data_IF_364999641782
#
_entry.id   IF_364999641782
#
_cell.length_a   1.000
_cell.length_b   1.000
_cell.length_c   1.000
_cell.angle_alpha   90.00
_cell.angle_beta   90.00
_cell.angle_gamma   90.00
#
_symmetry.space_group_name_H-M   'P 1'
#
loop_
_entity.id
_entity.type
_entity.pdbx_description
1 polymer ?
#
# COMPACT_ATOMS: atom_id res chain seq x y z
N UNK A 1 -2.33 34.54 20.78
CA UNK A 1 -2.54 35.41 21.90
C UNK A 1 -3.17 33.66 23.09
N UNK A 2 -2.49 32.83 24.05
CA UNK A 2 -2.40 32.12 24.87
C UNK A 2 -3.26 32.78 26.26
N UNK A 3 -4.56 32.53 26.21
CA UNK A 3 -5.85 33.07 27.03
C UNK A 3 -5.99 32.00 27.86
N UNK A 4 -5.36 31.57 29.12
CA UNK A 4 -6.31 31.16 30.36
C UNK A 4 -6.81 31.40 30.37
N UNK A 5 -7.90 30.46 30.72
CA UNK A 5 -9.42 30.48 31.34
C UNK A 5 -9.56 30.47 32.72
N UNK A 6 -9.81 31.22 33.51
CA UNK A 6 -8.95 31.41 34.71
C UNK A 6 -10.36 30.96 35.45
N UNK A 7 -11.62 31.06 35.73
CA UNK A 7 -12.61 30.73 36.40
C UNK A 7 -13.54 29.54 36.38
N UNK A 8 -13.42 28.41 36.96
CA UNK A 8 -14.28 27.17 37.50
C UNK A 8 -13.67 25.87 38.12
N UNK A 9 -13.58 26.13 39.50
CA UNK A 9 -13.79 25.09 40.86
C UNK A 9 -12.13 23.85 40.55
N UNK A 10 -11.56 23.81 41.30
CA UNK A 10 -10.52 23.47 41.86
C UNK A 10 -10.21 22.02 41.64
N UNK A 11 -10.55 20.90 41.11
CA UNK A 11 -9.94 19.23 40.78
C UNK A 11 -9.59 19.37 39.08
N UNK A 12 -8.59 19.73 38.51
CA UNK A 12 -7.92 19.15 37.43
C UNK A 12 -8.64 19.21 36.42
N UNK A 13 -9.00 21.07 35.85
CA UNK A 13 -9.48 21.62 34.57
C UNK A 13 -9.06 22.38 34.48
N UNK A 14 -6.85 21.76 34.02
CA UNK A 14 -6.28 22.16 32.82
C UNK A 14 -6.23 22.63 31.31
N UNK A 15 -7.60 22.91 30.91
CA UNK A 15 -7.38 22.36 29.25
C UNK A 15 -6.68 24.11 28.51
N UNK A 16 -5.04 22.84 28.04
CA UNK A 16 -4.62 23.84 27.42
C UNK A 16 -5.31 24.05 25.80
N UNK A 17 -5.79 25.64 25.59
CA UNK A 17 -6.45 25.55 24.75
C UNK A 17 -5.13 26.39 23.38
N UNK A 18 -4.70 26.38 22.81
CA UNK A 18 -4.11 27.20 21.62
C UNK A 18 -5.47 27.76 20.68
N UNK A 19 -5.58 29.10 20.90
CA UNK A 19 -6.61 29.88 20.13
C UNK A 19 -5.70 30.31 18.65
N UNK A 20 -6.38 30.05 17.53
CA UNK A 20 -5.88 30.82 16.29
C UNK A 20 -6.97 31.37 15.33
N UNK A 21 -7.31 32.09 15.40
CA UNK A 21 -8.50 32.74 14.35
C UNK A 21 -7.36 32.30 12.50
N UNK A 22 -8.37 32.01 11.79
CA UNK A 22 -8.18 31.94 10.53
C UNK A 22 -9.72 32.17 9.73
N UNK A 23 -9.79 33.17 8.73
CA UNK A 23 -10.74 33.08 7.92
C UNK A 23 -11.06 32.01 6.83
N UNK A 24 -12.11 31.62 6.71
CA UNK A 24 -12.88 30.80 5.92
C UNK A 24 -14.10 31.21 5.23
N UNK A 25 -14.28 32.10 3.96
CA UNK A 25 -15.12 32.79 3.67
C UNK A 25 -15.45 34.15 4.35
N UNK A 26 -16.56 34.24 4.12
CA UNK A 26 -17.20 35.67 4.77
C UNK A 26 -16.86 35.60 6.43
N UNK A 27 -16.51 34.97 7.00
CA UNK A 27 -16.14 35.20 8.68
C UNK A 27 -15.13 34.47 9.39
N UNK A 28 -15.03 34.75 10.30
CA UNK A 28 -13.82 34.20 11.30
C UNK A 28 -14.16 32.74 11.98
N UNK A 29 -12.98 31.72 11.88
CA UNK A 29 -13.78 30.79 12.71
C UNK A 29 -12.57 30.83 14.11
N UNK A 30 -12.46 30.16 15.30
CA UNK A 30 -11.49 29.56 16.19
C UNK A 30 -11.32 28.47 16.07
N UNK A 31 -10.15 27.97 15.87
CA UNK A 31 -9.57 26.80 16.39
C UNK A 31 -9.04 26.49 17.52
N UNK A 32 -9.62 26.03 18.12
CA UNK A 32 -9.55 25.31 19.91
C UNK A 32 -8.69 23.90 19.78
N UNK A 33 -7.32 23.89 20.37
CA UNK A 33 -7.17 22.56 20.44
C UNK A 33 -7.02 22.34 21.94
N UNK A 34 -7.67 21.33 22.31
CA UNK A 34 -7.63 21.30 23.91
C UNK A 34 -7.62 19.84 24.48
N UNK A 35 -7.13 19.25 25.06
CA UNK A 35 -6.25 17.83 26.10
C UNK A 35 -7.88 17.93 26.75
N UNK A 36 -8.63 16.99 26.91
CA UNK A 36 -9.42 16.69 27.89
C UNK A 36 -9.03 15.35 29.05
N UNK A 37 -10.05 15.55 29.83
CA UNK A 37 -9.34 14.81 31.02
C UNK A 37 -9.30 13.35 31.29
N UNK A 38 -9.90 12.71 30.47
CA UNK A 38 -9.50 11.27 29.42
C UNK A 38 -8.63 11.24 28.50
N UNK A 39 -7.30 12.35 28.96
CA UNK A 39 -6.31 12.13 28.07
C UNK A 39 -6.40 12.45 26.54
N UNK A 40 -7.44 12.19 25.92
CA UNK A 40 -7.48 12.62 24.61
C UNK A 40 -6.95 14.02 23.89
N UNK A 41 -6.41 14.12 22.94
CA UNK A 41 -6.30 15.45 21.95
C UNK A 41 -7.44 15.40 20.87
N UNK A 42 -8.05 16.62 21.26
CA UNK A 42 -9.19 17.23 20.47
C UNK A 42 -9.11 18.69 19.87
N UNK A 43 -9.36 18.71 18.49
CA UNK A 43 -9.57 20.28 18.05
C UNK A 43 -10.24 20.42 17.61
N UNK A 44 -10.67 21.53 17.51
CA UNK A 44 -12.61 22.03 17.36
C UNK A 44 -12.56 23.10 16.49
N UNK A 45 -13.40 22.78 15.80
CA UNK A 45 -13.61 24.42 14.87
C UNK A 45 -14.95 25.19 15.50
N UNK A 46 -14.57 26.74 16.11
CA UNK A 46 -15.85 27.41 16.85
C UNK A 46 -16.09 28.50 16.14
N UNK A 47 -17.70 28.72 15.38
CA UNK A 47 -17.88 30.37 15.25
C UNK A 47 -18.67 30.98 15.78
N UNK A 48 -17.93 32.36 16.52
CA UNK A 48 -18.25 33.13 17.40
C UNK A 48 -20.07 33.66 16.60
N UNK A 49 -20.08 33.28 15.03
CA UNK A 49 -21.49 33.98 14.89
C UNK A 49 -22.75 33.31 15.09
N UNK A 50 -22.25 32.03 15.01
CA UNK A 50 -23.52 30.62 15.48
C UNK A 50 -23.55 30.10 17.02
N UNK A 51 -22.16 30.66 17.58
CA UNK A 51 -21.91 29.96 19.07
C UNK A 51 -21.70 28.36 18.37
N UNK A 52 -21.28 28.14 17.34
CA UNK A 52 -21.70 26.47 17.65
C UNK A 52 -19.73 26.31 17.36
N UNK A 53 -20.05 24.65 17.82
CA UNK A 53 -18.31 24.07 18.31
C UNK A 53 -18.45 22.80 17.67
N UNK A 54 -17.55 22.05 16.34
CA UNK A 54 -17.68 21.50 15.67
C UNK A 54 -16.00 20.30 15.87
N UNK A 55 -16.36 19.44 16.28
CA UNK A 55 -14.98 18.61 16.40
C UNK A 55 -14.44 18.34 14.72
N UNK A 56 -13.37 18.64 14.89
CA UNK A 56 -12.57 18.54 13.29
C UNK A 56 -11.39 17.18 13.36
N UNK A 57 -11.12 17.06 14.70
CA UNK A 57 -10.58 15.61 14.85
C UNK A 57 -10.20 15.81 16.33
N UNK A 58 -9.74 13.95 16.58
CA UNK A 58 -9.19 13.68 17.91
C UNK A 58 -8.21 12.33 18.30
N UNK A 59 -7.27 12.64 19.19
CA UNK A 59 -6.09 11.29 18.75
C UNK A 59 -6.67 11.20 20.26
N UNK A 60 -6.08 9.61 20.81
CA UNK A 60 -5.97 8.30 19.51
C UNK A 60 -7.47 8.78 19.01
N UNK A 61 -7.05 8.09 17.51
CA UNK A 61 -8.40 7.88 16.76
C UNK A 61 -9.23 6.74 16.51
N UNK A 62 -8.09 5.69 17.09
CA UNK A 62 -8.69 4.31 17.03
C UNK A 62 -7.52 3.40 18.46
N UNK A 63 -7.62 2.14 17.66
CA UNK A 63 -6.86 1.48 18.98
C UNK A 63 -5.60 1.24 18.17
N UNK A 64 -5.02 1.38 17.58
CA UNK A 64 -3.83 1.56 16.77
C UNK A 64 -3.02 3.03 16.93
N UNK A 65 -3.86 4.11 17.34
CA UNK A 65 -2.94 5.01 18.12
C UNK A 65 -2.41 5.02 19.38
N UNK A 66 -2.82 4.13 19.77
CA UNK A 66 -2.34 3.76 21.61
C UNK A 66 -0.93 2.76 21.25
N UNK A 67 0.03 3.83 21.88
CA UNK A 67 1.20 3.55 21.98
C UNK A 67 1.83 2.12 22.38
N UNK A 68 2.12 1.07 21.66
CA UNK A 68 2.81 -0.38 22.59
C UNK A 68 1.78 -0.91 22.65
N UNK A 69 0.26 -0.29 23.10
CA UNK A 69 -1.00 -1.27 23.68
C UNK A 69 -1.64 -2.60 22.62
N UNK A 70 -1.86 -2.45 21.22
CA UNK A 70 -2.36 -3.74 20.56
C UNK A 70 -1.30 -4.41 19.84
N UNK A 71 0.11 -3.78 19.77
CA UNK A 71 1.17 -4.70 18.57
C UNK A 71 2.53 -3.95 19.46
N UNK A 72 3.27 -4.68 19.96
CA UNK A 72 4.54 -4.27 20.96
C UNK A 72 5.31 -4.31 19.39
N UNK A 73 6.75 -4.26 19.61
CA UNK A 73 7.94 -4.32 19.00
C UNK A 73 8.22 -5.06 17.64
N UNK A 74 8.24 -4.85 16.45
CA UNK A 74 8.76 -5.29 15.24
C UNK A 74 7.27 -6.20 14.24
N UNK A 75 6.67 -4.96 14.87
CA UNK A 75 5.22 -5.48 14.19
C UNK A 75 4.12 -4.42 13.68
N UNK A 76 3.75 -4.07 12.81
CA UNK A 76 2.58 -2.98 12.17
C UNK A 76 1.24 -2.73 12.67
N UNK A 77 0.80 -1.84 13.04
CA UNK A 77 -0.86 -2.37 13.31
C UNK A 77 -1.86 -1.69 12.45
N UNK A 78 -2.72 -2.96 11.95
CA UNK A 78 -3.37 -2.08 10.62
C UNK A 78 -4.62 -2.33 11.68
N UNK A 79 -5.91 -0.91 11.01
CA UNK A 79 -6.88 -0.99 11.60
C UNK A 79 -8.60 -1.26 10.73
N UNK A 80 -8.59 -2.23 10.70
CA UNK A 80 -9.61 -3.35 9.73
C UNK A 80 -11.16 -2.55 9.90
N UNK A 81 -11.71 -1.25 9.40
CA UNK A 81 -12.62 -0.27 9.85
C UNK A 81 -14.25 -1.36 9.34
N UNK A 82 -14.37 -2.38 9.12
CA UNK A 82 -14.99 -3.81 8.76
C UNK A 82 -15.20 -4.52 10.12
N UNK A 83 -14.54 -4.88 10.36
CA UNK A 83 -14.64 -5.49 11.67
C UNK A 83 -14.59 -4.92 13.20
N UNK A 84 -14.11 -3.63 12.95
CA UNK A 84 -13.72 -2.33 14.13
C UNK A 84 -12.43 -2.87 15.00
N UNK A 85 -11.55 -4.15 14.63
CA UNK A 85 -10.87 -4.89 15.27
C UNK A 85 -9.21 -4.35 14.62
N UNK A 86 -8.35 -4.10 15.20
CA UNK A 86 -6.94 -3.96 14.88
C UNK A 86 -6.51 -5.79 14.96
N UNK A 87 -5.59 -5.17 13.90
CA UNK A 87 -5.18 -6.28 13.47
C UNK A 87 -3.44 -6.22 13.63
N UNK A 88 -2.32 -7.04 13.95
CA UNK A 88 -0.57 -7.25 14.19
C UNK A 88 -0.26 -8.06 13.13
N UNK A 89 0.27 -7.16 12.64
CA UNK A 89 1.32 -8.33 11.56
C UNK A 89 2.90 -7.82 11.45
N UNK A 90 3.66 -8.69 12.05
CA UNK A 90 5.09 -9.02 12.07
C UNK A 90 5.94 -8.45 10.28
N UNK A 91 6.87 -8.01 10.85
CA UNK A 91 7.88 -7.87 9.30
C UNK A 91 8.61 -9.27 9.26
N UNK A 92 8.56 -9.40 7.63
CA UNK A 92 9.07 -10.91 7.24
C UNK A 92 10.57 -10.75 7.68
N UNK A 93 10.60 -12.30 7.83
CA UNK A 93 11.43 -12.75 8.71
C UNK A 93 11.38 -12.72 10.55
N UNK A 94 10.23 -12.00 10.75
CA UNK A 94 9.94 -12.55 12.51
C UNK A 94 8.35 -13.10 12.67
N UNK A 95 8.87 -13.39 13.88
CA UNK A 95 7.48 -14.27 14.31
C UNK A 95 7.12 -13.55 15.76
N UNK A 96 5.90 -14.30 16.10
CA UNK A 96 5.24 -13.50 17.25
C UNK A 96 6.25 -13.77 18.28
N UNK A 97 6.37 -13.19 19.21
CA UNK A 97 7.12 -13.75 20.63
C UNK A 97 6.56 -14.70 21.67
N UNK A 98 5.33 -14.65 21.52
CA UNK A 98 4.48 -15.81 21.88
C UNK A 98 2.94 -16.12 21.25
N UNK A 99 2.60 -17.41 21.09
CA UNK A 99 1.71 -17.93 20.50
C UNK A 99 0.39 -17.99 20.39
N UNK A 100 0.22 -17.64 21.95
CA UNK A 100 -1.01 -17.10 22.16
C UNK A 100 -1.36 -15.52 21.94
N UNK A 101 -0.83 -14.75 21.93
CA UNK A 101 -0.77 -13.42 21.42
C UNK A 101 -1.56 -13.11 19.77
N UNK A 102 -1.00 -14.30 19.28
CA UNK A 102 -1.84 -14.34 17.93
C UNK A 102 -3.31 -14.98 17.69
N UNK A 103 -3.57 -15.81 18.69
CA UNK A 103 -5.20 -15.89 18.76
C UNK A 103 -5.95 -14.93 19.43
N UNK A 104 -5.31 -14.12 20.31
CA UNK A 104 -6.04 -12.95 20.95
C UNK A 104 -6.47 -11.68 20.30
N UNK A 105 -5.77 -11.85 19.08
CA UNK A 105 -5.80 -10.58 18.71
C UNK A 105 -4.73 -9.25 18.93
N UNK A 106 -4.26 -9.41 19.95
CA UNK A 106 -3.67 -8.11 21.05
C UNK A 106 -1.59 -9.07 21.16
N UNK A 107 -1.40 -8.37 20.29
CA UNK A 107 0.07 -9.02 20.45
C UNK A 107 0.99 -8.18 20.74
N UNK A 108 1.05 -7.54 22.35
CA UNK A 108 1.55 -6.49 22.87
C UNK A 108 3.19 -6.90 23.18
N UNK A 109 3.49 -8.21 23.20
CA UNK A 109 4.63 -8.59 23.27
C UNK A 109 5.77 -8.77 21.87
N UNK A 110 5.22 -8.27 20.80
CA UNK A 110 6.06 -7.83 19.57
C UNK A 110 6.10 -8.94 19.10
N UNK A 111 6.96 -8.83 18.10
CA UNK A 111 7.47 -10.03 17.25
C UNK A 111 9.07 -9.90 17.60
N UNK A 112 9.87 -10.98 16.98
CA UNK A 112 11.24 -11.62 17.60
C UNK A 112 11.88 -12.32 16.14
N UNK A 113 12.47 -11.69 16.20
CA UNK A 113 13.57 -12.47 14.74
C UNK A 113 13.52 -13.63 14.43
N UNK A 114 13.41 -15.08 13.44
CA UNK A 114 13.14 -15.80 13.43
C UNK A 114 14.68 -16.24 13.01
N UNK A 115 15.72 -15.65 12.58
CA UNK A 115 16.94 -15.82 12.63
C UNK A 115 17.86 -14.17 13.03
N UNK A 116 19.22 -14.93 13.48
CA UNK A 116 20.20 -14.04 13.09
C UNK A 116 20.23 -13.33 12.68
N UNK A 117 20.46 -11.58 12.26
CA UNK A 117 21.22 -10.67 11.02
C UNK A 117 22.41 -11.54 10.70
N UNK A 118 23.20 -11.70 10.17
CA UNK A 118 24.45 -11.89 9.71
C UNK A 118 24.74 -10.56 9.46
N UNK A 119 25.59 -9.46 9.70
CA UNK A 119 26.44 -8.08 9.40
C UNK A 119 26.02 -8.05 7.75
N UNK A 120 26.41 -9.14 7.19
CA UNK A 120 26.41 -9.50 5.56
C UNK A 120 25.25 -10.11 4.78
N UNK A 121 24.98 -9.69 3.86
CA UNK A 121 23.98 -10.49 3.55
C UNK A 121 22.50 -10.14 3.84
N UNK A 122 21.83 -8.91 4.16
CA UNK A 122 21.01 -8.19 4.71
C UNK A 122 20.09 -7.45 3.74
N UNK A 123 18.63 -7.54 3.31
CA UNK A 123 18.64 -6.64 2.60
C UNK A 123 17.11 -5.55 3.25
N UNK A 124 16.39 -4.85 2.53
CA UNK A 124 15.38 -4.33 3.53
C UNK A 124 14.01 -4.86 2.70
N UNK A 125 13.18 -5.02 3.81
CA UNK A 125 11.72 -4.85 3.67
C UNK A 125 11.37 -3.34 3.68
N UNK A 126 10.42 -3.25 2.75
CA UNK A 126 9.81 -2.20 2.28
C UNK A 126 8.29 -2.30 3.34
N UNK A 127 8.00 -1.11 3.81
CA UNK A 127 6.58 -0.88 4.28
C UNK A 127 6.27 0.22 4.14
N UNK A 128 5.32 0.81 3.20
CA UNK A 128 4.85 1.74 3.14
C UNK A 128 3.24 2.22 3.37
N UNK A 129 3.34 3.29 3.53
CA UNK A 129 2.14 4.41 3.95
C UNK A 129 2.27 4.06 5.49
N UNK A 130 3.27 4.12 6.28
CA UNK A 130 3.40 3.82 7.51
C UNK A 130 3.85 4.72 8.68
N UNK A 131 2.84 4.94 9.60
CA UNK A 131 3.33 6.17 10.31
C UNK A 131 4.90 5.38 11.16
N UNK A 132 6.08 6.06 10.99
CA UNK A 132 6.95 6.00 11.97
C UNK A 132 7.40 5.44 13.02
N UNK A 133 8.19 4.59 13.15
CA UNK A 133 8.43 4.55 14.15
C UNK A 133 9.02 5.48 15.73
N UNK A 134 8.51 5.05 16.75
CA UNK A 134 9.22 6.07 18.03
C UNK A 134 10.64 6.10 17.49
N UNK A 135 11.20 7.30 17.40
CA UNK A 135 12.26 8.03 17.17
C UNK A 135 13.68 8.36 18.36
N UNK A 136 13.10 7.67 19.89
CA UNK A 136 13.30 7.71 20.73
C UNK A 136 15.28 7.43 21.15
N UNK A 137 15.61 6.23 20.17
CA UNK A 137 16.50 5.72 20.06
C UNK A 137 16.85 6.11 18.29
N UNK A 138 16.43 6.80 17.50
CA UNK A 138 16.52 6.90 16.08
C UNK A 138 17.85 8.17 15.96
N UNK A 139 19.16 7.39 15.03
CA UNK A 139 19.75 8.30 14.68
C UNK A 139 19.47 9.48 13.79
N UNK A 140 19.40 10.73 14.09
CA UNK A 140 19.38 11.82 12.86
C UNK A 140 20.30 12.29 12.04
N UNK A 141 20.05 12.06 10.95
CA UNK A 141 21.63 12.76 9.89
C UNK A 141 20.60 13.38 8.70
N UNK A 142 21.17 14.78 8.88
CA UNK A 142 20.60 15.69 8.09
C UNK A 142 21.09 16.03 6.61
N UNK A 143 20.49 16.34 5.83
CA UNK A 143 20.17 16.60 4.52
C UNK A 143 21.36 15.13 4.00
N UNK A 144 21.05 13.76 3.68
CA UNK A 144 21.59 12.80 3.50
C UNK A 144 20.59 12.02 2.63
N UNK A 145 21.02 11.90 1.11
CA UNK A 145 19.97 11.21 0.15
C UNK A 145 19.49 9.82 0.75
N UNK A 146 18.48 9.47 0.34
CA UNK A 146 17.90 7.60 0.60
C UNK A 146 19.17 7.01 0.00
N UNK A 147 19.57 6.58 -0.66
CA UNK A 147 20.84 6.17 -1.66
C UNK A 147 22.48 5.93 -0.33
N UNK A 148 22.44 6.99 0.38
CA UNK A 148 23.58 7.21 1.43
C UNK A 148 22.70 6.90 2.54
N UNK A 149 21.77 6.94 3.12
CA UNK A 149 21.22 6.73 4.36
C UNK A 149 21.37 4.94 4.24
N UNK A 150 20.68 4.47 3.29
CA UNK A 150 20.54 3.00 3.04
C UNK A 150 21.68 2.44 3.25
N UNK A 151 22.90 2.82 2.84
CA UNK A 151 24.42 2.76 2.69
C UNK A 151 25.00 2.57 3.98
N UNK A 152 24.51 3.73 5.09
CA UNK A 152 24.88 3.93 5.93
C UNK A 152 24.32 3.06 6.96
N UNK A 153 22.97 2.46 7.24
CA UNK A 153 22.60 1.09 7.78
C UNK A 153 22.87 -0.28 7.42
N UNK A 154 22.86 -0.21 6.01
CA UNK A 154 23.94 -1.33 5.21
C UNK A 154 25.23 -1.77 6.40
N UNK A 155 26.36 -0.62 6.34
CA UNK A 155 27.66 -0.87 6.76
C UNK A 155 27.50 -0.61 8.16
N UNK A 156 26.38 -0.17 9.05
CA UNK A 156 26.31 -0.61 10.72
C UNK A 156 25.47 -1.81 10.73
N UNK A 157 26.01 -2.65 11.69
CA UNK A 157 25.52 -4.06 11.90
C UNK A 157 24.31 -4.15 13.40
N UNK A 158 24.37 -2.80 13.83
CA UNK A 158 23.06 -2.62 14.46
C UNK A 158 22.24 -2.03 14.36
N UNK A 159 22.17 -1.32 12.98
CA UNK A 159 21.16 -0.71 12.20
C UNK A 159 19.96 -1.85 12.18
N UNK A 160 18.78 -1.70 12.56
CA UNK A 160 17.42 -2.39 12.41
C UNK A 160 16.65 -2.02 11.28
N UNK A 161 16.88 -0.65 11.28
CA UNK A 161 15.94 -0.18 9.63
C UNK A 161 16.18 1.32 9.53
N UNK A 162 16.12 1.60 8.33
CA UNK A 162 15.77 3.60 8.23
C UNK A 162 14.49 3.75 7.65
N UNK A 163 14.29 5.39 7.56
CA UNK A 163 13.60 5.96 6.98
C UNK A 163 14.05 7.27 6.81
N UNK A 164 13.60 8.09 5.59
CA UNK A 164 13.75 8.94 5.32
C UNK A 164 11.97 10.33 4.82
N UNK A 165 12.75 11.56 5.82
CA UNK A 165 11.11 12.54 5.51
C UNK A 165 12.11 13.71 4.93
N UNK A 166 11.90 13.89 3.51
CA UNK A 166 12.07 15.02 2.89
C UNK A 166 14.25 14.88 2.93
N UNK A 167 15.20 15.67 3.26
CA UNK A 167 16.13 15.17 2.72
C UNK A 167 16.67 14.98 4.27
N UNK A 168 16.06 14.21 5.52
CA UNK A 168 16.88 13.79 6.52
C UNK A 168 16.68 11.78 6.62
N UNK A 169 17.86 11.62 7.01
CA UNK A 169 17.51 10.44 7.14
C UNK A 169 17.17 9.71 9.07
N UNK A 170 16.29 9.05 9.27
CA UNK A 170 16.61 8.23 10.61
C UNK A 170 16.83 6.89 10.48
N UNK A 171 17.76 6.54 11.08
CA UNK A 171 18.93 4.96 11.25
C UNK A 171 18.43 4.34 12.90
N UNK A 172 17.73 4.07 12.76
CA UNK A 172 16.92 2.62 13.94
C UNK A 172 17.84 1.78 14.40
N UNK A 173 18.29 1.72 15.75
CA UNK A 173 19.03 0.56 16.31
C UNK A 173 18.74 -0.18 17.32
N UNK A 174 17.57 0.05 17.38
CA UNK A 174 16.42 -0.79 18.46
C UNK A 174 15.29 -1.50 17.86
N UNK A 175 14.49 -1.99 19.04
CA UNK A 175 13.29 -2.64 17.99
C UNK A 175 12.65 -1.75 17.75
N UNK A 176 11.46 -1.43 16.50
CA UNK A 176 11.23 -1.12 16.28
C UNK A 176 9.60 -0.79 16.89
N UNK A 177 9.23 0.02 17.38
CA UNK A 177 7.80 -0.06 18.32
C UNK A 177 6.79 1.47 17.19
N UNK A 178 5.26 1.27 17.86
CA UNK A 178 4.54 2.16 17.59
C UNK A 178 4.22 2.57 16.08
N UNK A 179 4.44 1.62 15.23
CA UNK A 179 4.23 1.54 13.86
C UNK A 179 2.36 0.99 13.26
N UNK A 180 1.48 1.75 12.41
CA UNK A 180 0.44 1.75 12.09
C UNK A 180 0.79 1.85 10.19
N UNK A 181 -0.13 1.23 9.77
CA UNK A 181 -0.62 1.80 8.68
C UNK A 181 -1.44 2.89 8.75
N UNK A 182 -1.20 3.94 7.65
CA UNK A 182 -1.97 4.80 7.15
C UNK A 182 -2.82 4.56 5.68
N UNK A 183 -3.24 6.02 5.24
CA UNK A 183 -4.12 5.89 4.02
C UNK A 183 -2.86 6.32 3.23
N UNK A 184 -2.19 8.00 4.08
CA UNK A 184 -0.73 8.29 3.17
C UNK A 184 0.19 8.47 4.48
N UNK A 185 1.32 7.88 4.56
CA UNK A 185 2.34 8.10 5.35
C UNK A 185 3.51 7.76 4.66
N UNK A 186 4.92 7.41 5.70
CA UNK A 186 6.06 7.32 4.98
C UNK A 186 6.43 5.73 4.44
N UNK A 187 8.21 5.88 3.71
CA UNK A 187 8.27 4.47 3.96
C UNK A 187 9.31 4.26 4.67
N UNK A 188 8.75 3.23 5.61
CA UNK A 188 10.27 2.73 6.28
C UNK A 188 10.50 1.08 5.60
N UNK A 189 11.80 1.31 5.86
CA UNK A 189 13.02 0.49 5.59
C UNK A 189 13.71 -0.48 6.51
N UNK A 190 12.50 -2.07 6.66
CA UNK A 190 13.40 -2.68 7.84
C UNK A 190 14.66 -3.68 7.20
N UNK A 191 15.40 -3.29 8.23
CA UNK A 191 16.62 -4.49 8.11
C UNK A 191 16.34 -6.14 8.04
N UNK A 192 16.20 -6.58 6.95
CA UNK A 192 16.16 -8.30 6.95
C UNK A 192 17.12 -9.24 6.30
N UNK A 193 17.17 -10.53 6.87
CA UNK A 193 17.72 -11.35 5.69
C UNK A 193 17.78 -11.33 4.15
N UNK A 194 18.28 -11.97 3.40
CA UNK A 194 18.24 -11.57 2.13
C UNK A 194 16.66 -12.83 1.51
N UNK A 195 16.84 -13.72 2.58
CA UNK A 195 16.24 -15.18 2.01
C UNK A 195 14.41 -14.60 2.63
N UNK A 196 14.34 -13.59 3.48
CA UNK A 196 12.76 -13.63 3.54
C UNK A 196 12.56 -12.55 2.52
N UNK A 197 13.04 -11.58 1.56
CA UNK A 197 13.05 -11.09 0.43
C UNK A 197 12.51 -12.03 -0.65
N UNK A 198 11.51 -12.67 -0.89
CA UNK A 198 10.87 -13.06 -1.70
C UNK A 198 11.86 -12.45 -3.00
N UNK A 199 12.46 -13.95 -4.19
CA UNK A 199 12.45 -12.95 -5.01
C UNK A 199 11.80 -12.33 -5.94
N UNK A 200 12.68 -11.04 -6.33
CA UNK A 200 11.46 -10.68 -7.63
C UNK A 200 11.75 -11.29 -8.56
N UNK A 201 10.62 -12.34 -9.51
CA UNK A 201 10.36 -12.45 -10.10
C UNK A 201 10.54 -11.99 -11.90
N UNK A 202 12.21 -11.95 -11.85
CA UNK A 202 12.06 -11.01 -13.34
C UNK A 202 11.48 -11.78 -14.39
N UNK A 203 10.55 -11.44 -14.93
CA UNK A 203 9.74 -11.98 -16.14
C UNK A 203 10.75 -11.98 -17.11
N UNK A 204 11.09 -13.23 -17.50
CA UNK A 204 12.50 -13.00 -18.52
C UNK A 204 12.57 -12.56 -19.71
N UNK A 205 13.13 -11.76 -20.29
CA UNK A 205 12.68 -11.09 -21.56
C UNK A 205 12.42 -12.04 -22.90
N UNK A 206 12.77 -13.48 -22.52
CA UNK A 206 12.63 -14.46 -23.61
C UNK A 206 10.79 -14.68 -23.37
N UNK A 207 10.46 -14.78 -22.12
CA UNK A 207 8.64 -15.02 -22.05
C UNK A 207 8.03 -13.54 -22.84
N UNK A 208 8.72 -12.57 -22.79
CA UNK A 208 7.84 -11.11 -23.24
C UNK A 208 7.88 -11.50 -24.81
N UNK A 209 9.56 -12.25 -25.46
CA UNK A 209 9.71 -11.95 -26.55
C UNK A 209 8.78 -13.27 -27.69
N UNK A 210 8.34 -14.63 -26.57
CA UNK A 210 7.90 -15.66 -26.54
C UNK A 210 6.17 -15.22 -26.94
N UNK A 211 5.74 -14.67 -26.27
CA UNK A 211 4.51 -13.96 -26.55
C UNK A 211 4.40 -12.91 -27.42
N UNK A 212 5.34 -12.28 -27.89
CA UNK A 212 5.10 -10.81 -29.21
C UNK A 212 5.15 -12.10 -30.45
N UNK A 213 6.01 -13.03 -30.40
CA UNK A 213 6.24 -14.04 -31.49
C UNK A 213 5.07 -14.74 -32.09
N UNK A 214 4.66 -15.41 -30.93
CA UNK A 214 3.43 -16.15 -30.77
C UNK A 214 1.95 -15.60 -31.08
N UNK A 215 1.56 -14.14 -30.82
CA UNK A 215 0.07 -13.40 -31.28
C UNK A 215 0.82 -12.53 -32.58
N UNK A 216 1.69 -12.61 -33.00
CA UNK A 216 2.29 -11.83 -34.64
C UNK A 216 2.19 -12.97 -35.44
N UNK A 217 2.90 -14.36 -35.63
CA UNK A 217 2.18 -15.64 -36.17
C UNK A 217 1.21 -16.06 -36.46
N UNK A 218 0.17 -15.70 -36.12
CA UNK A 218 -1.13 -16.17 -35.53
C UNK A 218 -1.94 -15.14 -36.95
N UNK A 219 -2.20 -13.36 -36.60
CA UNK A 219 -2.33 -12.50 -37.24
C UNK A 219 -1.54 -12.60 -38.78
N UNK A 220 -0.32 -12.75 -38.67
CA UNK A 220 -0.08 -12.74 -40.07
C UNK A 220 -0.80 -13.88 -41.01
N UNK A 221 -0.60 -15.19 -40.32
CA UNK A 221 -1.48 -16.60 -40.89
C UNK A 221 -2.33 -15.99 -41.62
N UNK A 222 -3.53 -15.80 -40.85
CA UNK A 222 -4.75 -15.41 -41.23
C UNK A 222 -5.22 -14.38 -42.16
N UNK A 223 -4.63 -13.41 -42.00
CA UNK A 223 -4.37 -12.44 -43.08
C UNK A 223 -4.14 -12.80 -43.85
N UNK A 224 -2.90 -13.75 -44.38
CA UNK A 224 -2.55 -14.50 -45.96
C UNK A 224 -3.65 -15.12 -46.20
N UNK A 225 -4.35 -16.43 -45.49
CA UNK A 225 -5.21 -17.17 -45.49
C UNK A 225 -6.59 -16.09 -46.20
N UNK A 226 -7.03 -15.55 -45.57
CA UNK A 226 -7.82 -14.16 -45.95
C UNK A 226 -8.15 -13.62 -47.01
N UNK A 227 -6.47 -13.06 -47.79
CA UNK A 227 -6.48 -12.75 -48.97
C UNK A 227 -5.94 -13.63 -49.91
N UNK A 228 -5.88 -14.91 -50.06
CA UNK A 228 -5.73 -15.91 -50.49
C UNK A 228 -7.18 -16.24 -50.92
N UNK A 229 -8.27 -16.63 -50.08
CA UNK A 229 -9.02 -16.63 -50.41
C UNK A 229 -9.79 -15.91 -51.25
N UNK A 230 -9.46 -14.40 -50.79
CA UNK A 230 -10.66 -13.34 -52.42
C UNK A 230 -9.96 -13.58 -52.94
N UNK A 231 -8.54 -13.33 -53.44
CA UNK A 231 -7.73 -13.83 -54.80
C UNK A 231 -8.19 -15.10 -55.36
N UNK A 232 -8.45 -16.24 -54.63
CA UNK A 232 -9.43 -17.31 -55.30
C UNK A 232 -10.55 -16.94 -55.71
N UNK A 233 -11.64 -16.65 -55.30
CA UNK A 233 -12.78 -16.25 -55.30
C UNK A 233 -13.08 -15.14 -56.51
N UNK A 234 -12.24 -14.50 -56.41
CA UNK A 234 -12.67 -13.47 -57.57
C UNK A 234 -11.97 -14.17 -58.96
N UNK A 235 -11.42 -15.09 -59.49
CA UNK A 235 -11.11 -16.11 -60.12
C UNK A 235 -13.00 -17.10 -60.85
N UNK A 236 -13.03 -17.19 -59.40
CA UNK A 236 -14.41 -18.41 -59.94
C UNK A 236 -15.60 -17.67 -59.98
N UNK A 237 -15.66 -16.43 -61.33
CA UNK A 237 -16.98 -15.78 -61.44
C UNK A 237 -17.23 -16.72 -62.82
N UNK A 238 -18.43 -17.46 -63.14
CA UNK A 238 -19.12 -17.94 -63.77
C UNK A 238 -20.62 -16.56 -64.36
N UNK A 239 -20.46 -16.23 -64.91
CA UNK A 239 -21.93 -15.39 -65.66
C UNK A 239 -22.84 -15.53 -64.59
N UNK A 240 -23.84 -14.39 -64.39
CA UNK A 240 -25.18 -14.75 -64.44
C UNK A 240 -25.96 -15.94 -62.84
N UNK A 241 -26.09 -15.14 -61.49
CA UNK A 241 -27.15 -15.07 -60.33
C UNK A 241 -26.68 -14.62 -59.50
N UNK A 242 -27.72 -13.24 -59.03
CA UNK A 242 -27.42 -12.58 -58.06
C UNK A 242 -28.86 -13.09 -56.89
N UNK A 243 -28.02 -12.89 -55.59
CA UNK A 243 -29.43 -13.02 -54.47
C UNK A 243 -29.14 -13.90 -53.21
N UNK A 244 -28.71 -15.20 -53.31
CA UNK A 244 -28.95 -15.60 -51.85
C UNK A 244 -27.54 -16.68 -51.52
N UNK A 245 -26.33 -16.43 -52.99
CA UNK A 245 -25.23 -16.45 -52.38
C UNK A 245 -24.30 -15.50 -51.52
N UNK A 246 -24.85 -14.19 -51.12
CA UNK A 246 -24.11 -13.15 -50.39
C UNK A 246 -24.24 -13.49 -49.03
N UNK A 247 -25.69 -13.68 -48.77
CA UNK A 247 -26.08 -13.78 -47.34
C UNK A 247 -25.31 -15.40 -46.61
N UNK A 248 -25.49 -16.60 -47.31
CA UNK A 248 -24.61 -17.39 -46.73
C UNK A 248 -22.71 -17.65 -46.62
N UNK A 249 -22.23 -16.68 -47.13
CA UNK A 249 -20.86 -15.86 -47.10
C UNK A 249 -20.87 -15.58 -46.06
N UNK A 250 -21.87 -14.30 -45.72
CA UNK A 250 -21.84 -13.47 -44.45
C UNK A 250 -21.83 -13.82 -43.05
N UNK A 251 -22.72 -15.26 -42.85
CA UNK A 251 -23.05 -15.99 -42.11
C UNK A 251 -21.95 -16.92 -41.53
N UNK A 252 -21.37 -17.29 -42.51
CA UNK A 252 -20.01 -17.85 -42.33
C UNK A 252 -18.94 -17.17 -41.34
N UNK A 253 -18.46 -16.00 -42.58
CA UNK A 253 -17.51 -15.45 -41.56
C UNK A 253 -17.87 -14.59 -40.26
N UNK A 254 -19.05 -14.32 -39.62
CA UNK A 254 -19.37 -13.95 -38.53
C UNK A 254 -19.68 -15.18 -37.90
N UNK A 255 -19.55 -16.58 -38.09
CA UNK A 255 -19.22 -17.70 -37.33
C UNK A 255 -17.65 -17.76 -36.79
N UNK A 256 -16.95 -17.67 -38.03
CA UNK A 256 -14.94 -17.88 -37.79
C UNK A 256 -14.92 -16.52 -36.91
N UNK A 257 -16.10 -15.16 -37.21
CA UNK A 257 -15.01 -13.85 -36.27
C UNK A 257 -15.59 -14.30 -34.75
N UNK A 258 -16.70 -15.41 -34.71
CA UNK A 258 -17.02 -15.29 -33.34
C UNK A 258 -16.45 -16.37 -32.19
N UNK A 259 -16.17 -17.46 -33.53
CA UNK A 259 -15.44 -18.48 -32.89
C UNK A 259 -13.51 -17.96 -32.40
N UNK A 260 -13.24 -16.94 -33.32
CA UNK A 260 -11.74 -16.51 -33.12
C UNK A 260 -11.34 -15.55 -32.02
N UNK A 261 -13.20 -14.77 -32.07
CA UNK A 261 -13.04 -13.77 -30.46
C UNK A 261 -13.01 -14.79 -29.20
N UNK A 262 -13.73 -15.61 -29.58
CA UNK A 262 -13.84 -16.99 -27.66
C UNK A 262 -12.73 -17.47 -27.75
N UNK A 263 -11.98 -17.69 -29.05
CA UNK A 263 -10.39 -18.35 -28.82
C UNK A 263 -9.30 -17.09 -27.93
N UNK A 264 -9.33 -16.49 -28.41
CA UNK A 264 -8.54 -15.26 -27.83
C UNK A 264 -9.18 -15.04 -26.65
N UNK A 265 -10.29 -14.60 -26.23
CA UNK A 265 -11.04 -14.28 -25.01
C UNK A 265 -10.15 -15.92 -23.66
N UNK A 266 -10.10 -16.79 -24.09
CA UNK A 266 -9.95 -18.41 -23.54
C UNK A 266 -8.42 -18.00 -23.35
N UNK A 267 -7.47 -18.12 -24.24
CA UNK A 267 -6.53 -17.69 -24.22
C UNK A 267 -5.82 -16.42 -23.37
N UNK A 268 -7.04 -15.57 -23.50
CA UNK A 268 -6.08 -14.23 -22.80
C UNK A 268 -6.92 -14.74 -21.11
N UNK A 269 -7.93 -15.66 -20.80
CA UNK A 269 -8.37 -16.03 -19.50
C UNK A 269 -7.37 -17.18 -19.00
N UNK A 270 -6.94 -17.74 -19.92
CA UNK A 270 -6.04 -18.73 -19.41
C UNK A 270 -4.43 -18.49 -18.77
N UNK A 271 -4.04 -17.53 -19.76
CA UNK A 271 -2.87 -16.55 -19.26
C UNK A 271 -3.11 -15.74 -17.85
N UNK A 272 -4.56 -15.17 -17.99
CA UNK A 272 -4.92 -14.43 -16.32
C UNK A 272 -4.67 -15.44 -15.47
N UNK A 273 -5.54 -16.61 -15.92
CA UNK A 273 -5.42 -18.06 -14.21
C UNK A 273 -4.26 -18.63 -14.77
N UNK A 274 -2.89 -18.64 -14.97
CA UNK A 274 -1.93 -19.01 -15.34
C UNK A 274 -1.46 -17.95 -14.11
N UNK A 275 -1.34 -16.25 -14.62
CA UNK A 275 -1.16 -15.42 -13.75
C UNK A 275 -1.66 -15.23 -12.19
N UNK A 276 -2.64 -15.70 -12.11
CA UNK A 276 -3.50 -15.16 -10.95
C UNK A 276 -3.25 -16.59 -10.24
N UNK A 277 -2.70 -17.94 -10.65
CA UNK A 277 -2.79 -19.34 -9.59
C UNK A 277 -0.60 -19.09 -9.42
N UNK A 278 -0.09 -18.52 -10.31
CA UNK A 278 1.28 -17.95 -10.20
C UNK A 278 1.34 -17.07 -9.48
N UNK A 279 0.35 -16.47 -8.89
CA UNK A 279 0.48 -15.28 -7.51
C UNK A 279 -0.13 -15.81 -6.06
N UNK A 280 -0.89 -17.20 -6.47
CA UNK A 280 -1.09 -17.48 -4.89
C UNK A 280 -0.04 -18.81 -4.48
N UNK A 281 0.86 -17.97 -3.97
CA UNK A 281 1.91 -19.32 -3.21
C UNK A 281 2.71 -18.40 -2.65
#
# INVERSE_FOLDING_TARGET
>A
MFLLDEKSSPVYRRSFGLKTSYALGKGYYLLLLQVTYDGQLRQFSWSPTTSEKTLLWQRPRDRCDYYGKICGSNSVCSFEKMHEIPSCTCFKGFKPRYWWGWSSKEMKEGCQRISRLNCTGNGFQVLKNVKLPDTKDADVERSIGPKECRQRCIKDCSCTGFANVDLDCFLYSSDLVDIRTLQSGQKLYVKVDTSYLGKARRISETLIKGVIIGCGGTIGTVLVFTILWWCWKRIQKPSGETGNSFFISLSHLIQFLDMYFYLCYYYFLFIYFVFVCLNVK
#
